data_IF_363283294439
#
_entry.id   IF_363283294439
#
_cell.length_a   1.000
_cell.length_b   1.000
_cell.length_c   1.000
_cell.angle_alpha   90.00
_cell.angle_beta   90.00
_cell.angle_gamma   90.00
#
_symmetry.space_group_name_H-M   'P 1'
#
loop_
_entity.id
_entity.type
_entity.pdbx_description
1 polymer ?
#
# COMPACT_ATOMS: atom_id res chain seq x y z
N UNK A 1 12.95 -2.90 9.57
CA UNK A 1 12.00 -2.26 10.70
C UNK A 1 10.30 -2.83 10.84
N UNK A 2 10.12 -2.70 9.21
CA UNK A 2 8.63 -2.73 8.62
C UNK A 2 8.37 -4.14 8.59
N UNK A 3 9.41 -5.07 8.30
CA UNK A 3 9.27 -6.86 8.23
C UNK A 3 8.76 -7.77 9.67
N UNK A 4 9.81 -7.05 10.78
CA UNK A 4 9.41 -7.69 11.98
C UNK A 4 8.53 -7.07 12.96
N UNK A 5 7.79 -6.46 12.40
CA UNK A 5 6.14 -5.80 13.11
C UNK A 5 5.13 -6.38 12.12
N UNK A 6 5.63 -6.81 11.04
CA UNK A 6 4.57 -7.86 10.17
C UNK A 6 4.77 -8.88 10.41
N UNK A 7 5.87 -9.30 10.40
CA UNK A 7 5.95 -11.01 11.26
C UNK A 7 5.18 -11.11 12.35
N UNK A 8 5.87 -10.38 13.52
CA UNK A 8 5.17 -9.75 15.05
C UNK A 8 3.93 -10.13 15.10
N UNK A 9 3.04 -9.57 14.25
CA UNK A 9 1.89 -9.43 13.86
C UNK A 9 1.04 -10.25 13.06
N UNK A 10 1.71 -11.38 12.50
CA UNK A 10 1.14 -12.33 11.51
C UNK A 10 0.59 -13.63 12.65
N UNK A 11 -0.59 -14.17 11.91
CA UNK A 11 -1.79 -14.91 12.73
C UNK A 11 -2.14 -14.35 14.40
N UNK A 12 -1.60 -13.35 14.81
CA UNK A 12 -1.91 -13.20 15.92
C UNK A 12 -3.13 -12.04 15.95
N UNK A 13 -3.40 -11.15 14.83
CA UNK A 13 -4.46 -10.02 14.74
C UNK A 13 -4.31 -10.03 13.66
N UNK A 14 -5.60 -9.19 13.25
CA UNK A 14 -6.08 -8.86 11.88
C UNK A 14 -5.40 -7.18 11.92
N UNK A 15 -4.19 -7.42 10.38
CA UNK A 15 -3.66 -5.91 10.40
C UNK A 15 -4.41 -5.78 8.54
N UNK A 16 -4.59 -4.37 8.70
CA UNK A 16 -4.84 -3.66 7.40
C UNK A 16 -3.70 -3.11 6.95
N UNK A 17 -2.64 -3.91 5.87
CA UNK A 17 -1.92 -3.14 5.48
C UNK A 17 -2.16 -2.21 4.03
N UNK A 18 -1.91 -0.81 4.03
CA UNK A 18 -1.80 -0.46 2.35
C UNK A 18 -0.98 0.08 1.68
N UNK A 19 -0.18 -0.29 0.55
CA UNK A 19 1.17 0.32 -0.08
C UNK A 19 0.54 0.85 -1.35
N UNK A 20 1.63 2.01 -1.56
CA UNK A 20 1.61 2.27 -3.26
C UNK A 20 2.22 1.58 -4.12
N UNK A 21 3.06 0.81 -3.83
CA UNK A 21 3.77 -0.76 -4.09
C UNK A 21 3.09 -2.00 -4.67
N UNK A 22 3.22 -2.10 -5.92
CA UNK A 22 2.79 -3.56 -6.37
C UNK A 22 3.48 -4.58 -5.35
N UNK A 23 2.96 -5.76 -5.26
CA UNK A 23 3.29 -7.14 -5.00
C UNK A 23 4.79 -7.35 -5.58
N UNK A 24 4.95 -7.21 -7.13
CA UNK A 24 6.03 -7.83 -7.39
C UNK A 24 7.06 -6.61 -7.42
N UNK A 25 6.96 -5.47 -6.98
CA UNK A 25 8.31 -4.52 -6.29
C UNK A 25 8.60 -5.02 -4.81
N UNK A 26 7.70 -5.60 -4.24
CA UNK A 26 8.11 -6.31 -2.80
C UNK A 26 9.24 -6.58 -2.34
N UNK A 27 9.66 -7.61 -3.50
CA UNK A 27 10.96 -8.53 -3.48
C UNK A 27 12.05 -7.23 -3.80
N UNK A 28 12.47 -6.40 -3.93
CA UNK A 28 13.45 -5.26 -4.25
C UNK A 28 13.57 -4.53 -2.81
N UNK A 29 12.47 -4.79 -1.80
CA UNK A 29 12.70 -3.98 -0.82
C UNK A 29 13.32 -5.22 0.23
N UNK A 30 13.85 -6.87 0.01
CA UNK A 30 14.34 -7.33 1.03
C UNK A 30 15.87 -7.58 0.39
N UNK A 31 16.82 -7.84 1.90
CA UNK A 31 18.09 -8.04 1.35
C UNK A 31 18.28 -9.92 0.45
N UNK A 32 16.86 -10.38 0.87
CA UNK A 32 17.45 -11.89 0.33
C UNK A 32 15.57 -12.31 -0.18
N UNK A 33 15.85 -12.03 -1.97
CA UNK A 33 14.63 -12.68 -2.69
C UNK A 33 13.73 -13.34 -2.06
N UNK A 34 14.12 -14.47 -2.13
CA UNK A 34 13.66 -15.78 -1.86
C UNK A 34 12.77 -15.75 -0.43
N UNK A 35 13.11 -14.98 0.56
CA UNK A 35 12.69 -14.41 1.90
C UNK A 35 11.44 -13.64 2.00
N UNK A 36 11.49 -12.79 0.82
CA UNK A 36 10.54 -11.74 0.69
C UNK A 36 9.19 -12.44 0.09
N UNK A 37 9.38 -13.25 -0.85
CA UNK A 37 8.42 -14.38 -1.51
C UNK A 37 7.64 -15.24 -0.51
N UNK A 38 8.38 -15.95 0.62
CA UNK A 38 7.71 -16.77 1.22
C UNK A 38 6.77 -16.10 2.04
N UNK A 39 7.16 -14.48 2.53
CA UNK A 39 6.81 -13.77 4.06
C UNK A 39 5.26 -13.41 3.24
N UNK A 40 5.52 -12.73 1.65
CA UNK A 40 3.95 -12.55 0.84
C UNK A 40 3.11 -13.74 0.83
N UNK A 41 4.07 -14.75 0.69
CA UNK A 41 2.93 -15.65 0.29
C UNK A 41 2.14 -16.12 1.76
N UNK A 42 2.63 -16.37 3.12
CA UNK A 42 2.10 -16.11 4.12
C UNK A 42 1.15 -15.35 4.47
N UNK A 43 1.75 -13.58 4.10
CA UNK A 43 0.02 -12.84 4.33
C UNK A 43 -0.59 -12.84 3.26
N UNK A 44 -0.40 -13.34 2.13
CA UNK A 44 -1.33 -13.24 1.06
C UNK A 44 -2.70 -14.50 1.35
N UNK A 45 -1.92 -15.81 1.99
CA UNK A 45 -2.83 -16.59 2.26
C UNK A 45 -4.34 -16.84 3.21
N UNK A 46 -4.15 -15.64 4.06
CA UNK A 46 -5.68 -15.19 5.01
C UNK A 46 -5.65 -13.83 4.45
N UNK A 47 -5.13 -13.04 3.58
CA UNK A 47 -5.77 -11.48 3.39
C UNK A 47 -6.36 -11.14 2.12
N UNK A 48 -7.44 -10.50 2.49
CA UNK A 48 -8.35 -9.77 1.61
C UNK A 48 -7.56 -8.68 0.82
N UNK A 49 -7.45 -8.95 -0.60
CA UNK A 49 -6.36 -7.73 -1.19
C UNK A 49 -7.69 -6.77 -1.64
N UNK A 50 -7.63 -5.72 -1.45
CA UNK A 50 -8.59 -4.49 -2.02
C UNK A 50 -7.42 -4.12 -3.17
N UNK A 51 -7.58 -3.65 -4.13
CA UNK A 51 -6.57 -3.05 -5.27
C UNK A 51 -7.46 -2.06 -5.05
N UNK A 52 -7.05 -0.31 -5.04
CA UNK A 52 -7.24 0.80 -5.16
C UNK A 52 -6.77 1.60 -5.92
N UNK A 53 -7.68 1.77 -7.04
CA UNK A 53 -7.41 2.27 -8.26
C UNK A 53 -8.47 3.88 -8.48
N UNK A 54 -7.35 4.79 -8.76
CA UNK A 54 -8.17 6.45 -9.06
C UNK A 54 -7.36 7.31 -8.85
N UNK A 55 -8.14 8.13 -8.99
CA UNK A 55 -7.51 9.75 -8.63
C UNK A 55 -7.29 10.07 -7.22
N UNK A 56 -6.01 10.53 -6.40
CA UNK A 56 -5.84 11.08 -5.70
C UNK A 56 -6.80 11.79 -4.68
N UNK A 57 -7.18 11.28 -3.96
CA UNK A 57 -8.53 12.06 -3.12
C UNK A 57 -8.54 13.63 -2.61
N UNK A 58 -7.01 13.59 -2.47
CA UNK A 58 -5.68 15.13 -2.31
C UNK A 58 -6.45 15.46 -3.75
N UNK A 59 -6.00 15.26 -4.67
CA UNK A 59 -5.85 15.79 -5.66
C UNK A 59 -7.40 16.34 -6.11
N UNK A 60 -8.44 15.27 -6.13
CA UNK A 60 -9.83 15.85 -5.71
C UNK A 60 -10.32 16.65 -5.50
N UNK A 61 -10.26 16.88 -3.86
CA UNK A 61 -10.64 17.86 -3.33
C UNK A 61 -9.09 19.40 -3.40
N UNK A 62 -8.37 19.17 -4.08
CA UNK A 62 -7.32 19.91 -4.19
C UNK A 62 -8.23 21.26 -5.52
N UNK A 63 -8.31 20.29 -6.32
CA UNK A 63 -9.30 20.86 -8.03
C UNK A 63 -10.54 21.58 -7.22
N UNK A 64 -11.43 21.16 -6.53
CA UNK A 64 -12.60 21.40 -5.56
C UNK A 64 -12.40 22.58 -5.22
N UNK A 65 -11.08 22.98 -4.41
CA UNK A 65 -10.93 24.05 -3.76
C UNK A 65 -10.32 25.32 -4.83
N UNK A 66 -9.74 24.32 -5.98
CA UNK A 66 -9.43 25.65 -6.77
C UNK A 66 -9.85 25.87 -7.52
N UNK A 67 -10.99 25.64 -7.91
CA UNK A 67 -12.37 25.84 -8.47
C UNK A 67 -13.06 27.24 -8.27
N UNK A 68 -12.59 27.73 -7.32
CA UNK A 68 -13.14 29.23 -6.56
C UNK A 68 -12.33 30.31 -6.93
N UNK A 69 -11.42 30.61 -7.62
CA UNK A 69 -11.12 31.78 -8.11
C UNK A 69 -9.54 31.58 -9.29
N UNK A 70 -9.69 32.18 -10.40
CA UNK A 70 -9.64 32.79 -11.53
C UNK A 70 -9.81 32.77 -12.83
N UNK A 71 -10.66 33.94 -13.07
CA UNK A 71 -10.72 34.01 -14.37
C UNK A 71 -9.41 34.86 -15.12
N UNK A 72 -8.50 34.21 -15.40
CA UNK A 72 -7.55 34.68 -16.21
C UNK A 72 -8.04 35.75 -17.23
N UNK A 73 -8.33 37.19 -17.12
CA UNK A 73 -7.94 37.83 -18.63
C UNK A 73 -6.80 38.13 -19.01
#
# INVERSE_FOLDING_TARGET
MLFRFVAAAYERRSLGLASHWSFEDWGRFLPEHPTAVSMLDRLLHHATTVIISGQSHRMRHARTRQGGDRPTR
#
